data_IF_820829131648
#
_entry.id   IF_820829131648
#
_cell.length_a   1.000
_cell.length_b   1.000
_cell.length_c   1.000
_cell.angle_alpha   90.00
_cell.angle_beta   90.00
_cell.angle_gamma   90.00
#
_symmetry.space_group_name_H-M   'P 1'
#
loop_
_entity.id
_entity.type
_entity.pdbx_description
1 polymer ?
#
# COMPACT_ATOMS: atom_id res chain seq x y z
N UNK A 1 19.67 -10.00 4.09
CA UNK A 1 19.23 -8.86 2.48
C UNK A 1 18.23 -7.99 2.76
N UNK A 2 18.85 -6.88 2.11
CA UNK A 2 17.83 -5.54 1.97
C UNK A 2 16.58 -6.41 1.32
N UNK A 3 15.93 -5.80 2.34
CA UNK A 3 14.12 -5.52 1.61
C UNK A 3 13.90 -4.70 0.53
N UNK A 4 13.42 -4.86 0.18
CA UNK A 4 13.01 -3.59 -1.54
C UNK A 4 11.71 -3.70 -1.48
N UNK A 5 11.19 -2.38 -1.62
CA UNK A 5 9.40 -2.43 -1.81
C UNK A 5 9.49 -1.40 -3.10
N UNK A 6 9.22 -1.93 -3.94
CA UNK A 6 8.53 -1.36 -5.51
C UNK A 6 6.83 -1.11 -5.77
N UNK A 7 6.73 -0.03 -5.58
CA UNK A 7 5.52 0.64 -5.99
C UNK A 7 5.19 0.32 -7.58
N UNK A 8 4.60 -0.44 -7.76
CA UNK A 8 4.69 -0.43 -9.66
C UNK A 8 3.49 0.12 -9.92
N UNK A 9 2.49 1.00 -8.58
CA UNK A 9 1.76 1.67 -9.42
C UNK A 9 0.61 2.21 -8.14
N UNK A 10 0.01 3.48 -7.71
CA UNK A 10 -0.89 3.51 -7.14
C UNK A 10 -1.58 4.94 -7.14
N UNK A 11 -2.37 5.11 -7.50
CA UNK A 11 -3.93 5.77 -8.06
C UNK A 11 -5.26 5.60 -7.97
N UNK A 12 -6.41 5.97 -8.18
CA UNK A 12 -7.28 5.47 -8.20
C UNK A 12 -7.67 4.99 -9.40
N UNK A 13 -6.87 4.96 -10.13
CA UNK A 13 -6.47 3.68 -11.09
C UNK A 13 -6.31 2.29 -11.18
N UNK A 14 -5.50 2.19 -10.12
CA UNK A 14 -5.04 0.89 -9.94
C UNK A 14 -3.84 0.87 -8.98
N UNK A 15 -3.72 -0.03 -7.94
CA UNK A 15 -2.42 0.52 -6.66
C UNK A 15 -2.00 -1.38 -7.25
N UNK A 16 -0.87 -1.13 -6.81
CA UNK A 16 -0.26 -2.94 -6.68
C UNK A 16 1.23 -2.23 -6.57
N UNK A 17 1.77 -3.13 -5.19
CA UNK A 17 3.40 -2.94 -5.18
C UNK A 17 3.96 -4.46 -4.81
N UNK A 18 5.27 -4.67 -5.25
CA UNK A 18 6.14 -6.20 -5.03
C UNK A 18 7.20 -5.45 -3.57
N UNK A 19 6.72 -6.45 -2.69
CA UNK A 19 7.47 -6.46 -1.37
C UNK A 19 8.59 -7.59 -1.80
N UNK A 20 9.77 -7.40 -1.64
CA UNK A 20 11.04 -8.24 -1.80
C UNK A 20 11.85 -8.70 -0.58
N UNK A 21 11.76 -9.74 -0.24
CA UNK A 21 12.84 -10.13 0.60
C UNK A 21 13.90 -11.19 0.10
N UNK A 22 14.73 -11.64 1.02
CA UNK A 22 15.84 -12.58 0.32
C UNK A 22 14.81 -13.82 -0.04
N UNK A 23 13.75 -14.50 0.56
CA UNK A 23 12.99 -15.27 0.02
C UNK A 23 11.48 -15.66 0.13
N UNK A 24 10.94 -14.37 -0.14
CA UNK A 24 9.56 -14.21 -0.47
C UNK A 24 9.46 -12.90 -1.38
N UNK A 25 8.62 -12.90 -2.55
CA UNK A 25 8.32 -11.85 -3.15
C UNK A 25 6.62 -11.79 -3.07
N UNK A 26 6.20 -11.00 -2.74
CA UNK A 26 4.70 -10.44 -2.51
C UNK A 26 4.15 -9.58 -3.21
N UNK A 27 3.00 -9.38 -3.92
CA UNK A 27 2.06 -8.44 -4.00
C UNK A 27 1.60 -7.79 -3.17
N UNK A 28 1.32 -6.74 -2.39
CA UNK A 28 0.37 -6.23 -2.05
C UNK A 28 -0.93 -5.62 -3.10
N UNK A 29 -1.63 -5.47 -2.85
CA UNK A 29 -2.95 -5.69 -4.25
C UNK A 29 -2.89 -5.90 -5.92
N UNK A 30 -3.63 -5.69 -6.28
CA UNK A 30 -3.86 -6.33 -7.35
C UNK A 30 -4.60 -5.20 -8.19
N UNK A 31 -4.29 -3.82 -8.26
CA UNK A 31 -5.15 -3.06 -9.06
C UNK A 31 -5.19 -2.76 -10.25
N UNK A 32 -4.62 -3.05 -11.15
CA UNK A 32 -4.24 -3.31 -12.34
C UNK A 32 -4.71 -4.95 -13.15
N UNK A 33 -4.70 -5.25 -14.40
CA UNK A 33 -5.13 -6.12 -14.74
C UNK A 33 -4.18 -7.08 -15.06
N UNK A 34 -3.91 -8.41 -14.95
CA UNK A 34 -2.86 -9.56 -14.89
C UNK A 34 -1.73 -9.04 -15.45
N UNK A 35 -2.12 -8.86 -17.09
CA UNK A 35 -1.49 -8.46 -17.98
C UNK A 35 -0.49 -6.79 -17.63
N UNK A 36 -1.11 -6.13 -17.33
CA UNK A 36 -0.17 -4.65 -16.78
C UNK A 36 0.41 -5.00 -15.35
N UNK A 37 -0.06 -6.05 -14.47
CA UNK A 37 1.23 -6.28 -13.28
C UNK A 37 2.36 -7.05 -14.12
N UNK A 38 2.00 -8.07 -15.01
CA UNK A 38 3.14 -8.82 -15.83
C UNK A 38 4.41 -7.72 -16.07
N UNK A 39 3.80 -6.60 -16.48
CA UNK A 39 4.34 -5.60 -17.30
C UNK A 39 5.33 -5.06 -16.37
N UNK A 40 4.45 -4.49 -15.39
CA UNK A 40 5.41 -3.84 -14.17
C UNK A 40 6.33 -4.07 -13.73
N UNK A 41 6.14 -5.90 -13.13
CA UNK A 41 6.92 -6.59 -12.60
C UNK A 41 8.00 -6.80 -13.52
N UNK A 42 8.25 -7.10 -14.60
CA UNK A 42 9.35 -7.20 -15.87
C UNK A 42 10.19 -6.17 -15.59
N UNK A 43 9.45 -4.86 -15.62
CA UNK A 43 10.51 -3.41 -15.53
C UNK A 43 10.80 -3.30 -14.22
N UNK A 44 10.37 -3.91 -13.29
CA UNK A 44 10.94 -3.98 -11.76
C UNK A 44 11.73 -5.33 -11.97
N UNK A 45 12.53 -6.06 -13.16
CA UNK A 45 12.96 -6.96 -13.22
C UNK A 45 12.57 -8.19 -12.34
N UNK A 46 11.60 -8.22 -12.40
CA UNK A 46 10.65 -9.53 -11.73
C UNK A 46 9.82 -10.35 -12.36
N UNK A 47 9.77 -11.16 -12.02
CA UNK A 47 8.38 -12.04 -13.57
C UNK A 47 7.14 -12.76 -12.41
N UNK A 48 6.36 -12.63 -12.93
CA UNK A 48 4.91 -12.93 -12.48
C UNK A 48 4.48 -14.26 -11.41
N UNK A 49 5.25 -15.17 -12.59
CA UNK A 49 5.46 -16.52 -11.93
C UNK A 49 6.58 -16.71 -10.84
N UNK A 50 7.21 -15.79 -10.38
CA UNK A 50 8.05 -15.44 -9.49
C UNK A 50 7.73 -14.92 -8.28
N UNK A 51 6.14 -14.48 -7.63
CA UNK A 51 5.33 -14.00 -6.95
C UNK A 51 4.80 -15.35 -5.96
N UNK A 52 4.87 -15.31 -4.69
CA UNK A 52 4.64 -15.88 -3.68
C UNK A 52 3.07 -16.07 -2.85
N UNK A 53 2.65 -15.15 -2.99
CA UNK A 53 1.73 -14.33 -2.58
C UNK A 53 0.77 -12.85 -3.47
N UNK A 54 -0.26 -13.02 -2.77
CA UNK A 54 -0.88 -11.59 -3.44
C UNK A 54 -1.33 -11.15 -1.64
N UNK A 55 -1.33 -10.13 -1.06
CA UNK A 55 -2.23 -9.64 0.16
C UNK A 55 -2.81 -8.60 -0.03
N UNK A 56 -4.52 -8.77 -0.08
CA UNK A 56 -5.34 -8.20 -0.40
C UNK A 56 -5.92 -6.68 0.65
N UNK A 57 -5.90 -5.84 0.53
CA UNK A 57 -6.33 -5.06 1.33
C UNK A 57 -8.04 -4.66 1.18
N UNK A 58 -8.94 -4.59 0.35
CA UNK A 58 -9.87 -4.52 -0.13
C UNK A 58 -10.21 -4.88 -1.53
N UNK A 59 -11.84 -5.10 -1.76
CA UNK A 59 -12.19 -5.42 -2.90
C UNK A 59 -12.50 -4.30 -3.72
N UNK A 60 -12.41 -2.73 -3.75
CA UNK A 60 -12.35 -1.97 -4.79
C UNK A 60 -11.53 -1.96 -6.19
N UNK A 61 -12.39 -2.19 -6.74
CA UNK A 61 -11.50 -2.19 -8.25
C UNK A 61 -9.74 -1.81 -8.56
N UNK A 62 -9.84 -0.76 -8.15
CA UNK A 62 -8.55 -0.38 -8.28
C UNK A 62 -7.38 -0.88 -7.23
N UNK A 63 -7.88 -2.09 -6.63
CA UNK A 63 -7.47 -2.90 -5.45
C UNK A 63 -7.03 -4.50 -6.33
N UNK A 64 -8.66 -4.88 -6.55
CA UNK A 64 -8.56 -5.90 -6.67
C UNK A 64 -8.92 -6.66 -8.18
N UNK A 65 -9.00 -5.63 -8.94
CA UNK A 65 -9.13 -5.70 -10.54
C UNK A 65 -8.18 -6.93 -11.00
N UNK A 66 -7.24 -7.30 -10.64
CA UNK A 66 -6.02 -7.98 -10.94
C UNK A 66 -6.69 -9.41 -10.68
N UNK A 67 -7.08 -9.56 -9.66
CA UNK A 67 -7.53 -11.08 -9.56
C UNK A 67 -8.08 -11.76 -10.50
N UNK A 68 -8.91 -11.51 -11.16
CA UNK A 68 -9.64 -12.22 -12.12
C UNK A 68 -8.61 -12.66 -13.18
N UNK A 69 -7.69 -12.05 -13.89
CA UNK A 69 -6.48 -12.37 -14.33
C UNK A 69 -5.61 -13.47 -13.32
N UNK A 70 -5.42 -13.27 -12.22
CA UNK A 70 -4.27 -14.10 -11.41
C UNK A 70 -5.07 -15.34 -11.03
N UNK A 71 -6.59 -15.51 -10.65
CA UNK A 71 -6.92 -16.32 -11.11
C UNK A 71 -7.13 -17.68 -11.80
N UNK A 72 -6.22 -17.34 -13.02
CA UNK A 72 -5.78 -18.39 -14.13
C UNK A 72 -4.81 -18.97 -13.28
N UNK A 73 -4.16 -18.81 -12.18
CA UNK A 73 -3.01 -19.40 -11.67
C UNK A 73 -3.55 -20.07 -10.41
N UNK A 74 -3.82 -21.25 -10.10
CA UNK A 74 -4.54 -21.68 -9.37
C UNK A 74 -3.36 -21.83 -7.92
N UNK A 75 -2.33 -22.29 -8.20
CA UNK A 75 -1.51 -22.39 -6.76
C UNK A 75 -0.87 -20.82 -6.01
N UNK A 76 -1.36 -19.59 -7.17
CA UNK A 76 -0.68 -18.55 -6.21
C UNK A 76 -1.84 -17.88 -5.39
N UNK A 77 -1.84 -17.98 -3.61
CA UNK A 77 -2.56 -17.68 -2.63
C UNK A 77 -2.81 -16.32 -2.88
N UNK A 78 -3.86 -15.73 -2.21
CA UNK A 78 -4.63 -14.62 -2.27
C UNK A 78 -5.10 -14.49 -0.75
N UNK A 79 -4.15 -13.77 -0.11
CA UNK A 79 -4.56 -13.48 1.14
C UNK A 79 -5.66 -11.94 1.70
N UNK A 80 -6.71 -12.19 1.84
CA UNK A 80 -7.56 -10.86 2.27
C UNK A 80 -8.53 -11.62 3.46
N UNK A 81 -9.09 -10.80 3.93
CA UNK A 81 -10.07 -11.10 4.93
C UNK A 81 -11.61 -11.79 4.34
N UNK A 82 -12.82 -12.66 4.99
CA UNK A 82 -13.49 -12.88 4.57
C UNK A 82 -14.58 -12.08 3.94
N UNK A 83 -14.68 -10.88 3.81
CA UNK A 83 -15.66 -10.14 3.59
C UNK A 83 -15.34 -9.84 2.17
N UNK A 84 -13.59 -9.07 1.93
CA UNK A 84 -12.99 -8.56 1.28
C UNK A 84 -12.87 -10.26 -0.27
N UNK A 85 -12.85 -11.20 0.40
CA UNK A 85 -12.59 -12.69 -0.60
C UNK A 85 -13.98 -12.86 -0.78
N UNK A 86 -15.30 -12.70 -0.27
CA UNK A 86 -16.71 -12.95 -0.56
C UNK A 86 -16.82 -11.83 -1.51
N UNK A 87 -16.97 -10.60 -1.52
CA UNK A 87 -17.07 -9.79 -2.40
C UNK A 87 -16.05 -9.65 -3.70
N UNK A 88 -14.94 -10.15 -3.58
CA UNK A 88 -14.21 -10.05 -4.97
C UNK A 88 -14.86 -11.60 -5.52
N UNK A 89 -14.67 -12.98 -5.01
CA UNK A 89 -15.06 -13.78 -5.64
C UNK A 89 -16.55 -14.14 -6.30
N UNK A 90 -17.85 -13.31 -5.86
CA UNK A 90 -18.26 -12.99 -6.39
C UNK A 90 -18.95 -12.45 -7.72
N UNK A 91 -17.90 -11.58 -7.96
CA UNK A 91 -17.14 -11.43 -9.32
C UNK A 91 -16.70 -12.14 -10.48
N UNK A 92 -16.19 -13.05 -9.82
CA UNK A 92 -15.59 -14.11 -10.47
C UNK A 92 -16.13 -15.52 -11.06
N UNK A 93 -15.84 -16.24 -11.92
CA UNK A 93 -16.33 -17.43 -12.45
C UNK A 93 -14.94 -18.52 -11.90
N UNK A 94 -14.20 -18.11 -12.10
CA UNK A 94 -13.11 -19.07 -11.39
C UNK A 94 -12.58 -18.94 -10.61
N UNK A 95 -12.56 -19.55 -9.53
CA UNK A 95 -12.52 -19.61 -8.20
C UNK A 95 -10.80 -19.69 -7.54
N UNK A 96 -10.73 -18.46 -6.93
CA UNK A 96 -9.41 -17.57 -6.29
C UNK A 96 -8.53 -18.90 -5.38
N UNK A 97 -7.31 -19.26 -5.22
CA UNK A 97 -6.76 -19.45 -3.96
C UNK A 97 -6.49 -18.85 -2.64
N UNK A 98 -8.13 -19.01 -2.03
CA UNK A 98 -8.04 -17.92 -1.08
C UNK A 98 -7.46 -18.26 0.35
N UNK A 99 -6.61 -17.64 0.82
CA UNK A 99 -5.79 -17.87 2.08
C UNK A 99 -6.99 -16.36 3.58
N UNK A 100 -7.67 -16.98 3.84
CA UNK A 100 -8.40 -16.10 4.32
C UNK A 100 -7.89 -16.35 6.12
N UNK A 101 -7.32 -14.95 6.25
CA UNK A 101 -7.32 -14.00 7.49
C UNK A 101 -7.80 -13.74 8.26
N UNK A 102 -8.09 -13.43 9.67
CA UNK A 102 -8.67 -12.54 10.82
C UNK A 102 -8.21 -11.38 10.92
N UNK A 103 -8.87 -10.21 10.89
CA UNK A 103 -8.65 -9.03 11.36
C UNK A 103 -7.73 -9.24 12.49
N UNK A 104 -6.70 -8.14 12.07
CA UNK A 104 -5.92 -8.01 14.34
C UNK A 104 -5.37 -9.13 14.26
N UNK A 105 -5.36 -10.47 13.68
CA UNK A 105 -4.60 -11.74 14.19
C UNK A 105 -3.35 -11.85 13.27
N UNK A 106 -2.34 -11.86 14.04
CA UNK A 106 -1.01 -12.14 13.37
C UNK A 106 -0.60 -13.78 12.56
N UNK A 107 0.08 -13.66 11.73
CA UNK A 107 0.41 -14.95 11.16
C UNK A 107 1.44 -14.63 10.26
N UNK A 108 2.52 -15.77 10.25
CA UNK A 108 4.15 -15.90 9.38
C UNK A 108 3.17 -16.24 7.89
N UNK A 109 3.57 -16.06 7.02
CA UNK A 109 3.99 -16.37 5.73
C UNK A 109 5.81 -15.89 4.70
N UNK A 110 6.16 -16.81 4.82
CA UNK A 110 7.89 -17.48 5.14
C UNK A 110 8.62 -17.05 5.76
N UNK A 111 9.35 -16.00 5.02
CA UNK A 111 10.30 -15.13 6.54
C UNK A 111 9.28 -13.74 6.85
N UNK A 112 8.43 -13.79 6.33
CA UNK A 112 6.98 -12.36 6.85
C UNK A 112 6.58 -12.76 7.66
N UNK A 113 6.54 -11.65 8.84
CA UNK A 113 5.55 -11.62 9.83
C UNK A 113 4.23 -10.43 9.45
N UNK A 114 3.42 -11.24 9.50
CA UNK A 114 2.48 -10.26 8.64
C UNK A 114 0.94 -10.09 9.66
N UNK A 115 0.54 -9.07 10.04
CA UNK A 115 -0.12 -8.33 11.12
C UNK A 115 -1.24 -7.50 10.21
N UNK A 116 -2.81 -7.69 9.94
CA UNK A 116 -3.61 -6.73 9.56
C UNK A 116 -4.39 -6.31 10.05
N UNK A 117 -4.91 -4.86 10.20
CA UNK A 117 -5.62 -4.47 10.94
C UNK A 117 -6.53 -3.35 10.21
N UNK A 118 -7.88 -2.92 10.94
CA UNK A 118 -9.25 -2.31 10.30
C UNK A 118 -8.56 -0.89 9.98
N UNK A 119 -8.89 -0.31 9.14
CA UNK A 119 -8.92 0.82 8.15
C UNK A 119 -10.21 1.26 8.00
N UNK A 120 -10.48 3.08 8.42
CA UNK A 120 -11.81 3.25 8.12
C UNK A 120 -11.84 3.59 6.71
N UNK A 121 -12.91 3.35 6.00
CA UNK A 121 -13.19 3.60 4.63
C UNK A 121 -14.34 2.83 3.59
N UNK A 122 -15.05 3.32 2.97
CA UNK A 122 -16.39 2.69 2.30
C UNK A 122 -16.00 1.56 1.84
N UNK A 123 -15.74 0.70 2.06
CA UNK A 123 -15.46 -0.75 1.37
C UNK A 123 -16.31 -1.62 2.75
N UNK A 124 -16.02 -2.86 2.27
CA UNK A 124 -16.95 -4.17 3.13
C UNK A 124 -15.94 -4.07 4.42
N UNK A 125 -14.58 -4.32 4.30
CA UNK A 125 -13.96 -4.62 5.71
C UNK A 125 -12.27 -4.18 4.84
N UNK A 126 -11.88 -2.94 4.93
CA UNK A 126 -10.80 -2.30 4.80
C UNK A 126 -9.68 -2.36 5.72
N UNK A 127 -8.47 -2.80 5.13
CA UNK A 127 -7.27 -3.43 6.41
C UNK A 127 -6.27 -2.71 5.33
N UNK A 128 -5.05 -2.11 6.65
CA UNK A 128 -4.19 -2.17 6.17
C UNK A 128 -2.79 -3.08 6.79
N UNK A 129 -1.54 -3.62 6.46
CA UNK A 129 -0.88 -4.37 7.14
C UNK A 129 0.25 -3.58 7.44
N UNK A 130 0.87 -4.59 8.70
CA UNK A 130 2.29 -4.94 9.22
C UNK A 130 3.12 -5.80 8.40
N UNK A 131 4.27 -5.38 7.82
CA UNK A 131 5.05 -6.77 7.55
C UNK A 131 6.43 -6.72 8.25
N UNK A 132 6.67 -7.83 8.75
CA UNK A 132 8.08 -7.45 9.81
C UNK A 132 9.09 -8.69 9.57
N UNK A 133 9.87 -8.50 9.39
CA UNK A 133 11.31 -9.56 9.06
C UNK A 133 12.40 -9.51 9.60
N UNK A 134 13.28 -10.59 9.55
CA UNK A 134 14.38 -10.47 10.13
C UNK A 134 14.39 -11.56 11.64
N UNK A 135 15.55 -12.07 12.11
CA UNK A 135 15.71 -13.11 12.84
C UNK A 135 15.20 -11.72 14.94
N UNK A 136 14.05 -12.50 15.40
CA UNK A 136 13.78 -11.53 16.90
C UNK A 136 15.51 -12.15 17.60
N UNK A 137 16.08 -11.46 18.05
CA UNK A 137 16.95 -11.09 19.10
C UNK A 137 18.75 -10.90 18.24
N UNK A 138 18.48 -11.05 16.67
CA UNK A 138 20.19 -10.38 16.42
C UNK A 138 20.24 -9.27 16.74
N UNK A 139 21.06 -9.09 17.80
CA UNK A 139 21.37 -7.77 17.90
C UNK A 139 22.44 -6.97 16.62
N UNK A 140 23.03 -7.20 15.49
CA UNK A 140 23.60 -7.06 14.83
C UNK A 140 22.34 -6.66 13.48
N UNK A 141 21.13 -7.47 13.55
CA UNK A 141 20.49 -7.30 12.38
C UNK A 141 18.86 -7.16 12.98
N UNK A 142 18.55 -5.93 13.52
CA UNK A 142 17.27 -6.36 14.30
C UNK A 142 15.75 -6.31 13.37
N UNK A 143 14.90 -6.69 13.55
CA UNK A 143 13.71 -6.89 12.98
C UNK A 143 13.34 -5.73 12.17
N UNK A 144 13.20 -5.78 10.97
CA UNK A 144 12.94 -4.48 10.01
C UNK A 144 11.50 -4.71 9.92
N UNK A 145 10.41 -3.59 10.08
CA UNK A 145 9.72 -3.19 9.69
C UNK A 145 8.64 -1.83 8.50
N UNK A 146 7.08 -2.91 8.01
CA UNK A 146 6.79 -1.84 7.21
C UNK A 146 5.32 -1.60 7.38
N UNK A 147 4.93 -0.72 7.17
CA UNK A 147 3.16 -0.31 7.63
C UNK A 147 3.12 -0.37 5.67
N UNK A 148 1.78 -0.35 5.76
CA UNK A 148 0.86 -0.38 4.45
C UNK A 148 -0.38 0.27 4.80
N UNK A 149 -0.86 1.19 4.69
CA UNK A 149 -2.25 2.07 5.23
C UNK A 149 -2.56 2.94 4.25
N UNK A 150 -3.46 2.62 3.06
CA UNK A 150 -4.14 3.24 2.36
C UNK A 150 -5.68 3.28 2.02
N UNK A 151 -6.03 4.05 1.80
CA UNK A 151 -7.74 4.29 1.73
C UNK A 151 -8.09 4.14 3.21
N UNK A 152 -8.10 5.43 3.94
CA UNK A 152 -8.60 5.72 4.72
C UNK A 152 -9.00 6.97 4.80
N UNK A 153 -10.00 7.45 5.81
CA UNK A 153 -10.80 9.04 5.62
C UNK A 153 -10.63 9.69 6.97
N UNK A 154 -9.44 8.97 7.91
CA UNK A 154 -9.35 9.26 9.21
C UNK A 154 -8.18 8.49 10.07
N UNK A 155 -7.11 8.72 10.48
CA UNK A 155 -6.44 8.01 11.12
C UNK A 155 -6.69 7.97 12.71
N UNK A 156 -7.33 6.79 13.03
CA UNK A 156 -7.65 6.10 14.08
C UNK A 156 -6.58 5.88 15.75
N UNK A 157 -6.65 6.19 16.49
CA UNK A 157 -5.47 5.92 17.73
C UNK A 157 -5.19 4.54 17.50
N UNK A 158 -5.80 3.50 17.52
CA UNK A 158 -5.39 2.34 17.47
C UNK A 158 -4.90 1.98 15.99
N UNK A 159 -4.88 2.63 14.74
CA UNK A 159 -4.04 2.49 13.43
C UNK A 159 -2.58 3.24 13.84
N UNK A 160 -2.64 3.99 14.57
CA UNK A 160 -1.09 4.85 15.31
C UNK A 160 -0.12 3.81 16.18
N UNK A 161 -1.23 3.09 16.76
CA UNK A 161 -0.43 1.95 17.79
C UNK A 161 0.02 0.93 16.86
N UNK A 162 -0.73 0.34 15.72
CA UNK A 162 -0.10 -0.89 14.83
C UNK A 162 0.94 -0.39 13.84
N UNK A 163 1.11 1.06 13.65
CA UNK A 163 1.91 1.90 12.40
C UNK A 163 3.58 2.45 13.40
N UNK A 164 3.03 2.64 14.78
CA UNK A 164 3.84 3.00 15.77
C UNK A 164 5.34 1.91 16.06
N UNK A 165 6.39 2.59 15.40
CA UNK A 165 7.59 1.78 15.35
C UNK A 165 7.93 1.02 14.40
N UNK A 166 7.18 1.42 13.38
CA UNK A 166 7.37 0.85 11.51
C UNK A 166 9.09 1.49 11.53
N UNK A 167 9.91 0.88 10.52
CA UNK A 167 11.06 1.55 9.93
C UNK A 167 10.52 2.07 8.61
N UNK A 168 9.57 1.40 7.56
CA UNK A 168 9.08 1.58 6.58
C UNK A 168 7.70 2.43 6.67
N UNK A 169 7.00 2.96 5.96
CA UNK A 169 5.37 3.82 6.17
C UNK A 169 5.06 3.91 4.45
N UNK A 170 4.33 3.39 4.14
CA UNK A 170 3.35 3.43 2.88
C UNK A 170 2.38 3.93 3.71
N UNK A 171 2.11 5.31 3.21
CA UNK A 171 0.61 6.05 3.40
C UNK A 171 0.31 7.14 2.52
N UNK A 172 -1.85 6.87 2.25
CA UNK A 172 -1.75 7.78 1.29
C UNK A 172 -2.04 9.28 1.83
N UNK A 173 -1.68 10.37 0.68
CA UNK A 173 -1.69 11.76 0.77
C UNK A 173 -2.64 11.90 -0.48
N UNK A 174 -3.77 11.91 -0.39
CA UNK A 174 -4.69 11.69 -1.52
C UNK A 174 -4.58 12.64 -2.09
N UNK A 175 -5.59 13.79 -1.24
CA UNK A 175 -5.64 15.54 -2.19
C UNK A 175 -5.20 16.50 -1.27
N UNK A 176 -5.27 17.88 -1.90
CA UNK A 176 -4.88 19.12 -1.33
C UNK A 176 -6.49 19.45 -1.07
N UNK A 177 -6.31 19.97 -0.07
CA UNK A 177 -7.44 20.52 0.45
C UNK A 177 -8.25 21.68 -0.43
N UNK A 178 -7.56 22.67 -1.09
CA UNK A 178 -8.03 23.79 -1.59
C UNK A 178 -8.44 23.26 -3.21
N UNK A 179 -7.41 22.56 -3.32
CA UNK A 179 -7.35 21.97 -5.10
C UNK A 179 -9.08 21.00 -4.62
N UNK A 180 -9.32 20.16 -3.90
CA UNK A 180 -10.60 19.73 -4.02
C UNK A 180 -11.87 20.44 -4.03
N UNK A 181 -11.90 21.38 -3.25
CA UNK A 181 -12.83 22.57 -3.23
C UNK A 181 -12.87 23.15 -4.08
N UNK A 182 -11.80 23.71 -4.93
CA UNK A 182 -11.89 24.63 -6.02
C UNK A 182 -12.50 23.57 -7.54
N UNK A 183 -12.32 22.32 -7.59
CA UNK A 183 -12.55 21.29 -8.26
C UNK A 183 -14.25 21.49 -8.91
N UNK A 184 -14.50 21.73 -10.32
CA UNK A 184 -16.07 22.28 -10.48
C UNK A 184 -16.48 20.90 -11.04
N UNK A 185 -15.39 19.69 -11.55
CA UNK A 185 -15.97 18.81 -12.22
C UNK A 185 -16.66 17.66 -11.52
N UNK A 186 -16.27 17.42 -9.93
CA UNK A 186 -16.77 16.75 -8.96
C UNK A 186 -18.16 17.43 -8.33
N UNK A 187 -19.20 16.61 -8.14
CA UNK A 187 -20.05 16.64 -7.43
C UNK A 187 -19.88 17.40 -6.08
N UNK A 188 -20.94 18.15 -5.04
CA UNK A 188 -20.80 18.20 -3.87
C UNK A 188 -20.79 17.07 -3.26
N UNK A 189 -21.38 15.70 -3.55
CA UNK A 189 -21.40 14.69 -2.86
C UNK A 189 -20.48 13.91 -2.94
N UNK A 190 -19.22 13.97 -4.10
CA UNK A 190 -18.19 13.17 -4.02
C UNK A 190 -17.65 13.85 -3.50
N UNK A 191 -17.23 15.12 -3.59
CA UNK A 191 -16.20 15.92 -3.08
C UNK A 191 -16.50 15.32 -1.08
N UNK A 192 -17.73 15.73 -0.31
CA UNK A 192 -17.84 14.87 0.89
C UNK A 192 -17.57 14.04 1.28
N UNK A 193 -17.89 12.89 0.11
CA UNK A 193 -17.77 11.68 0.48
C UNK A 193 -15.76 11.58 0.40
N UNK A 194 -15.10 11.74 -0.45
CA UNK A 194 -13.58 12.54 -0.45
C UNK A 194 -12.86 13.16 1.13
N UNK A 195 -13.96 13.76 1.47
CA UNK A 195 -13.45 14.22 3.25
C UNK A 195 -13.47 13.50 3.64
N UNK A 196 -15.00 12.47 3.88
CA UNK A 196 -15.25 11.91 5.03
C UNK A 196 -14.77 11.07 5.83
N UNK A 197 -15.32 10.60 6.86
CA UNK A 197 -14.13 10.03 7.50
C UNK A 197 -13.85 7.90 7.02
N UNK A 198 -15.04 7.65 5.87
CA UNK A 198 -14.49 6.79 5.08
C UNK A 198 -14.42 7.08 3.58
N UNK A 199 -13.36 8.48 3.36
CA UNK A 199 -13.05 8.53 2.17
C UNK A 199 -11.78 8.56 1.88
N UNK A 200 -10.59 9.64 2.04
CA UNK A 200 -8.91 9.79 1.88
C UNK A 200 -8.55 10.29 2.73
N UNK A 201 -7.03 10.65 3.09
CA UNK A 201 -6.96 11.65 3.64
C UNK A 201 -6.20 12.69 2.78
N UNK A 202 -6.50 13.95 3.43
CA UNK A 202 -6.18 14.91 2.57
C UNK A 202 -4.23 15.16 2.92
N UNK A 203 -3.30 15.71 2.13
CA UNK A 203 -1.79 15.87 2.65
C UNK A 203 -1.82 16.53 3.57
N UNK A 204 -2.30 17.27 4.27
CA UNK A 204 -2.54 17.89 5.41
C UNK A 204 -2.50 16.85 6.91
N UNK A 205 -3.64 16.07 6.75
CA UNK A 205 -4.17 14.95 7.67
C UNK A 205 -2.49 13.75 7.90
N UNK A 206 -2.11 13.41 6.36
CA UNK A 206 -1.09 12.45 6.25
C UNK A 206 0.00 12.85 6.85
N UNK A 207 0.10 14.65 6.25
CA UNK A 207 1.73 14.97 7.25
C UNK A 207 2.13 14.94 8.45
N UNK A 208 0.42 15.34 9.21
CA UNK A 208 0.29 15.34 11.06
C UNK A 208 0.64 14.41 11.74
N UNK A 209 0.47 13.52 10.32
CA UNK A 209 0.49 11.75 10.80
C UNK A 209 2.08 11.30 10.68
N UNK A 210 2.30 11.75 9.98
CA UNK A 210 4.45 11.43 9.27
C UNK A 210 5.24 12.42 10.46
N UNK A 211 4.81 13.43 10.88
CA UNK A 211 5.26 14.18 11.41
C UNK A 211 5.08 13.56 12.82
N UNK A 212 3.76 13.38 13.53
CA UNK A 212 3.86 12.67 14.79
C UNK A 212 5.17 11.42 14.84
N UNK A 213 4.64 10.42 14.02
CA UNK A 213 5.70 9.44 14.02
C UNK A 213 7.01 9.65 14.12
N UNK A 214 7.37 10.14 13.42
CA UNK A 214 9.06 11.10 13.22
C UNK A 214 9.72 11.41 14.34
N UNK A 215 8.53 11.25 15.47
CA UNK A 215 9.00 12.11 16.73
C UNK A 215 9.51 10.78 17.41
N UNK A 216 9.35 9.53 16.91
CA UNK A 216 9.18 8.23 17.72
C UNK A 216 10.91 7.65 17.02
N UNK A 217 11.40 8.04 16.49
CA UNK A 217 12.83 8.01 15.82
C UNK A 217 12.95 6.78 15.13
N UNK A 218 12.17 5.84 15.44
CA UNK A 218 12.23 4.39 14.28
C UNK A 218 11.74 4.44 12.68
N UNK A 219 11.06 5.56 12.52
CA UNK A 219 10.89 5.68 11.18
C UNK A 219 11.87 6.39 10.21
N UNK A 220 12.03 5.68 9.27
CA UNK A 220 12.98 6.08 8.25
C UNK A 220 12.98 6.38 6.99
N UNK A 221 11.73 5.57 6.28
CA UNK A 221 11.79 6.05 4.88
C UNK A 221 10.05 6.33 4.62
N UNK A 222 9.30 7.11 4.48
CA UNK A 222 7.85 7.25 3.77
C UNK A 222 7.56 7.23 2.52
N UNK A 223 6.95 6.58 2.14
CA UNK A 223 6.15 6.41 0.89
C UNK A 223 4.93 7.07 0.55
N UNK A 224 4.71 8.26 -0.47
CA UNK A 224 3.78 9.07 -0.10
C UNK A 224 2.77 8.73 -1.69
N UNK A 225 1.81 7.61 -1.77
CA UNK A 225 1.18 7.31 -2.41
C UNK A 225 -0.81 7.39 -3.03
N UNK A 226 -1.21 6.88 -3.17
CA UNK A 226 -2.41 7.35 -3.98
C UNK A 226 -2.91 8.60 -4.38
N UNK A 227 -2.17 9.66 -4.43
CA UNK A 227 -2.34 11.08 -5.22
C UNK A 227 -3.44 10.84 -6.35
N UNK A 228 -4.10 11.70 -5.76
CA UNK A 228 -5.55 12.13 -6.62
C UNK A 228 -4.92 13.39 -7.92
N UNK A 229 -4.84 12.31 -8.92
CA UNK A 229 -4.67 13.29 -10.60
C UNK A 229 -5.00 14.51 -10.84
N UNK A 230 -6.82 14.45 -10.17
CA UNK A 230 -6.98 16.17 -10.35
C UNK A 230 -6.83 16.74 -9.23
N UNK A 231 -6.99 16.19 -7.68
CA UNK A 231 -7.04 17.59 -6.68
C UNK A 231 -5.83 17.11 -5.60
N UNK A 232 -4.54 16.72 -6.71
CA UNK A 232 -3.13 17.21 -6.14
C UNK A 232 -2.04 17.03 -7.06
N UNK A 233 -0.96 17.23 -6.59
CA UNK A 233 0.48 17.01 -7.29
C UNK A 233 1.66 16.78 -6.90
N UNK A 234 2.57 16.04 -7.23
CA UNK A 234 3.73 16.08 -6.96
C UNK A 234 4.63 17.08 -5.69
N UNK A 235 4.32 18.27 -6.88
CA UNK A 235 4.76 19.79 -6.15
C UNK A 235 4.16 19.98 -5.18
N UNK A 236 3.04 20.28 -4.80
CA UNK A 236 2.16 20.29 -3.35
C UNK A 236 2.90 19.21 -2.08
N UNK A 237 2.51 18.18 -2.53
CA UNK A 237 3.11 17.12 -1.58
C UNK A 237 4.14 17.21 -1.04
N UNK A 238 5.48 17.28 -2.37
CA UNK A 238 6.40 17.58 -1.97
C UNK A 238 6.45 19.18 -0.70
N UNK A 239 6.51 20.09 -1.08
CA UNK A 239 6.28 21.39 -0.53
C UNK A 239 5.69 21.15 0.88
N UNK A 240 4.68 20.36 0.88
CA UNK A 240 4.48 20.29 2.06
C UNK A 240 4.91 19.05 3.16
N UNK A 241 6.12 18.65 2.32
CA UNK A 241 6.48 17.35 3.34
C UNK A 241 8.17 17.75 3.59
N UNK A 242 8.69 18.79 2.90
CA UNK A 242 10.11 19.13 2.70
C UNK A 242 10.60 19.76 3.99
N UNK A 243 10.03 20.09 5.03
CA UNK A 243 10.89 20.66 6.71
C UNK A 243 10.92 18.80 7.07
N UNK A 244 10.33 17.88 6.33
CA UNK A 244 10.72 16.92 7.08
C UNK A 244 11.88 15.37 6.77
N UNK A 245 12.39 16.02 5.76
CA UNK A 245 13.40 15.63 4.32
C UNK A 245 14.91 15.20 5.13
N UNK A 246 15.09 16.36 6.50
CA UNK A 246 16.36 16.77 7.18
C UNK A 246 15.88 14.93 8.09
N UNK A 247 15.03 15.05 8.13
CA UNK A 247 15.10 13.31 9.49
C UNK A 247 14.41 11.97 8.18
N UNK A 248 13.48 12.12 7.73
CA UNK A 248 13.18 10.94 6.81
C UNK A 248 13.28 10.85 5.35
N UNK A 249 13.90 9.74 5.15
CA UNK A 249 13.45 9.62 3.29
C UNK A 249 12.07 9.91 2.62
N UNK A 250 11.99 10.79 1.92
CA UNK A 250 10.74 10.44 1.68
C UNK A 250 10.08 10.47 -0.17
N UNK A 251 9.59 9.56 -0.55
CA UNK A 251 9.37 8.85 -2.30
C UNK A 251 7.81 9.38 -2.34
N UNK A 252 7.98 10.22 -2.99
CA UNK A 252 5.98 10.49 -3.54
C UNK A 252 5.79 9.79 -4.73
N UNK A 253 5.07 9.52 -4.82
CA UNK A 253 4.80 8.00 -5.94
C UNK A 253 3.95 9.14 -7.12
N UNK A 254 4.79 9.14 -8.48
CA UNK A 254 3.66 9.56 -9.54
C UNK A 254 2.61 8.68 -9.53
N UNK A 255 1.54 8.97 -9.57
CA UNK A 255 0.22 8.65 -10.27
C UNK A 255 -0.23 8.22 -11.37
N UNK A 256 1.00 8.00 -12.22
CA UNK A 256 1.22 7.77 -13.53
C UNK A 256 2.15 6.93 -13.82
N UNK A 257 3.84 6.79 -12.81
CA UNK A 257 4.35 6.64 -13.32
C UNK A 257 5.07 4.69 -12.08
N UNK A 258 4.48 4.87 -10.59
CA UNK A 258 5.24 4.05 -9.73
C UNK A 258 6.42 4.43 -9.46
N UNK A 259 7.40 3.26 -8.90
CA UNK A 259 9.01 3.93 -7.99
C UNK A 259 9.67 3.21 -9.70
N UNK A 260 10.93 4.42 -10.12
CA UNK A 260 11.65 4.31 -10.61
C UNK A 260 12.44 2.78 -10.55
N UNK A 261 12.44 1.78 -11.38
CA UNK A 261 13.18 1.13 -11.36
C UNK A 261 14.58 1.21 -10.41
N UNK A 262 15.05 0.45 -9.79
CA UNK A 262 16.42 0.01 -8.71
C UNK A 262 17.66 0.34 -10.73
N UNK A 263 18.67 1.00 -9.69
CA UNK A 263 19.61 0.78 -11.13
C UNK A 263 19.91 -0.61 -11.33
N UNK A 264 19.96 -1.09 -12.40
CA UNK A 264 20.38 -2.50 -12.39
C UNK A 264 22.00 -2.52 -11.85
N UNK A 265 22.38 -3.16 -11.22
CA UNK A 265 23.81 -3.67 -10.61
C UNK A 265 24.96 -3.87 -11.93
N UNK A 266 25.37 -2.98 -12.75
CA UNK A 266 26.21 -3.80 -13.70
C UNK A 266 27.28 -4.26 -13.00
N UNK A 267 27.27 -5.75 -12.70
CA UNK A 267 28.17 -6.72 -12.65
C UNK A 267 29.57 -6.53 -13.50
N UNK A 268 30.10 -5.87 -13.32
CA UNK A 268 31.67 -6.14 -13.84
C UNK A 268 31.86 -7.58 -13.76
#
# INVERSE_FOLDING_TARGET
MPVELHILGSSSGGNCALLRTGHTKVLVDAGFSAKRISLLLEAAGESLDAIDAVFLTHEHSDHAQGIRGLAKRAHLPVFANRDTAEAVQAKLTKKVCWQIFQNGMEFIFRDLKVRSFCVPHDAYDTVGFTFAWGEEGDLFSPPRSLAWVTDLGYVPEYVKEHIRGVQKLVIEANYDEDLLERDKRRPWSTKQRIRGRHGHLSNRVAFELVEALSTCGSLQKVYLVHLSKDCNSIEIVRDKFACLEHKLSIEIIDPEGGTAPAPKCQTC
#
